data_IF_587878287333
#
_entry.id   IF_587878287333
#
_cell.length_a   1.000
_cell.length_b   1.000
_cell.length_c   1.000
_cell.angle_alpha   90.00
_cell.angle_beta   90.00
_cell.angle_gamma   90.00
#
_symmetry.space_group_name_H-M   'P 1'
#
loop_
_entity.id
_entity.type
_entity.pdbx_description
1 polymer ?
#
# COMPACT_ATOMS: atom_id res chain seq x y z
N UNK A 1 37.35 -24.71 18.51
CA UNK A 1 36.97 -23.26 18.04
C UNK A 1 35.05 -23.40 18.26
N UNK A 2 34.54 -22.94 19.24
CA UNK A 2 32.90 -22.90 19.86
C UNK A 2 32.94 -21.70 18.53
N UNK A 3 32.16 -22.27 17.56
CA UNK A 3 31.33 -21.27 16.94
C UNK A 3 29.94 -21.28 17.46
N UNK A 4 29.85 -20.27 17.75
CA UNK A 4 28.66 -19.47 19.10
C UNK A 4 27.16 -19.70 17.49
N UNK A 5 26.10 -20.48 17.81
CA UNK A 5 25.28 -20.33 16.92
C UNK A 5 25.19 -19.02 16.40
N UNK A 6 24.37 -18.67 14.79
CA UNK A 6 24.53 -17.43 14.35
C UNK A 6 23.30 -16.77 15.60
N UNK A 7 23.07 -15.63 15.73
CA UNK A 7 21.56 -14.89 16.31
C UNK A 7 20.89 -14.84 15.38
N UNK A 8 19.56 -15.85 15.99
CA UNK A 8 18.45 -15.54 14.85
C UNK A 8 18.47 -13.97 14.90
N UNK A 9 17.73 -13.30 13.54
CA UNK A 9 17.23 -12.40 13.07
C UNK A 9 16.40 -12.29 13.88
N UNK A 10 16.19 -10.83 14.58
CA UNK A 10 14.75 -10.21 15.22
C UNK A 10 13.89 -10.50 14.60
N UNK A 11 12.60 -11.22 14.52
CA UNK A 11 11.48 -11.18 14.13
C UNK A 11 11.02 -9.64 13.71
N UNK A 12 10.33 -9.43 12.61
CA UNK A 12 10.07 -8.10 12.31
C UNK A 12 8.96 -8.04 13.50
N UNK A 13 8.80 -6.85 13.93
CA UNK A 13 7.75 -6.52 14.46
C UNK A 13 6.72 -6.10 13.81
N UNK A 14 5.58 -6.98 14.22
CA UNK A 14 4.63 -6.77 13.69
C UNK A 14 4.19 -5.53 13.61
N UNK A 15 3.68 -5.15 12.33
CA UNK A 15 2.64 -3.50 12.06
C UNK A 15 1.94 -3.61 13.10
N UNK A 16 2.01 -2.74 14.02
CA UNK A 16 0.95 -2.24 14.84
C UNK A 16 -0.38 -2.61 13.95
N UNK A 17 -1.35 -3.39 14.05
CA UNK A 17 -2.93 -2.74 14.06
C UNK A 17 -3.22 -2.22 15.38
N UNK A 18 -2.81 -0.65 14.94
CA UNK A 18 -3.15 0.20 16.22
C UNK A 18 -2.22 1.55 15.16
N UNK A 19 -2.84 2.32 14.77
CA UNK A 19 -2.66 3.93 15.14
C UNK A 19 -1.68 3.98 15.32
N UNK A 20 0.05 4.03 15.07
CA UNK A 20 1.12 4.59 16.07
C UNK A 20 0.98 5.87 16.38
N UNK A 21 -0.15 6.69 16.41
CA UNK A 21 -0.22 7.61 17.05
C UNK A 21 -1.89 7.77 17.09
N UNK A 22 -2.61 8.28 18.15
CA UNK A 22 -4.18 7.81 18.56
C UNK A 22 -4.57 8.67 17.18
N UNK A 23 -6.17 8.35 16.76
CA UNK A 23 -6.70 8.90 15.61
C UNK A 23 -6.94 10.56 15.91
N UNK A 24 -7.46 11.05 17.14
CA UNK A 24 -7.27 12.72 17.53
C UNK A 24 -5.37 12.87 17.36
N UNK A 25 -4.57 12.45 17.67
CA UNK A 25 -3.51 13.17 17.40
C UNK A 25 -3.06 12.73 15.46
N UNK A 26 -3.73 12.07 14.62
CA UNK A 26 -3.26 12.19 13.37
C UNK A 26 -4.21 13.21 13.16
N UNK A 27 -5.48 13.20 13.33
CA UNK A 27 -6.74 14.37 13.08
C UNK A 27 -5.76 15.67 13.16
N UNK A 28 -5.27 15.85 14.48
CA UNK A 28 -4.67 17.36 14.78
C UNK A 28 -3.34 17.53 13.31
N UNK A 29 -2.43 16.24 12.72
CA UNK A 29 -1.21 16.60 12.10
C UNK A 29 -2.14 16.94 10.93
N UNK A 30 -2.76 16.54 10.28
CA UNK A 30 -2.89 16.74 8.86
C UNK A 30 -3.86 17.93 8.90
N UNK A 31 -4.71 18.29 9.48
CA UNK A 31 -5.22 19.63 9.79
C UNK A 31 -4.07 20.90 10.33
N UNK A 32 -2.88 20.71 10.66
CA UNK A 32 -1.85 21.53 11.11
C UNK A 32 -1.71 22.67 9.69
N UNK A 33 -1.67 23.89 10.55
CA UNK A 33 -1.82 25.09 9.29
C UNK A 33 -1.00 25.38 8.73
N UNK A 34 0.45 24.89 9.37
CA UNK A 34 1.61 25.28 8.42
C UNK A 34 2.14 24.25 7.84
N UNK A 35 2.13 23.75 6.36
CA UNK A 35 2.70 22.64 5.32
C UNK A 35 4.05 22.63 5.58
N UNK A 36 4.70 23.56 6.28
CA UNK A 36 6.17 23.57 6.16
C UNK A 36 6.62 22.57 7.56
N UNK A 37 5.71 22.46 8.42
CA UNK A 37 6.10 21.84 8.97
C UNK A 37 5.60 20.33 9.30
N UNK A 38 4.52 19.83 8.53
CA UNK A 38 4.14 18.67 7.66
C UNK A 38 5.32 17.98 6.98
N UNK A 39 5.73 18.85 6.10
CA UNK A 39 6.14 18.38 5.01
C UNK A 39 7.78 18.29 6.33
N UNK A 40 8.56 18.87 7.05
CA UNK A 40 9.85 18.64 7.69
C UNK A 40 9.62 17.59 8.51
N UNK A 41 7.92 16.89 9.03
CA UNK A 41 7.76 16.09 10.18
C UNK A 41 8.11 14.45 9.18
N UNK A 42 7.39 14.77 7.52
CA UNK A 42 7.93 13.82 6.80
C UNK A 42 9.35 13.57 6.20
N UNK A 43 10.27 14.63 6.27
CA UNK A 43 11.22 14.37 6.19
C UNK A 43 12.29 14.09 7.06
N UNK A 44 11.66 14.38 8.25
CA UNK A 44 12.42 14.14 9.73
C UNK A 44 12.19 12.90 9.39
N UNK A 45 11.02 12.03 9.42
CA UNK A 45 10.60 10.28 9.20
C UNK A 45 11.28 9.81 8.36
N UNK A 46 11.78 10.08 7.31
CA UNK A 46 12.46 9.70 6.26
C UNK A 46 14.22 9.54 6.50
N UNK A 47 14.39 10.81 7.18
CA UNK A 47 15.84 10.72 8.01
C UNK A 47 15.97 9.48 9.29
N UNK A 48 15.21 9.38 10.12
CA UNK A 48 14.90 8.57 10.91
C UNK A 48 15.54 7.17 10.71
N UNK A 49 14.39 6.93 9.47
CA UNK A 49 14.36 5.18 9.25
C UNK A 49 15.90 5.05 8.53
N UNK A 50 16.74 6.21 7.56
CA UNK A 50 17.42 5.69 6.52
C UNK A 50 18.90 6.03 7.48
N UNK A 51 18.94 6.75 8.35
CA UNK A 51 20.10 7.21 9.32
C UNK A 51 19.86 6.62 10.93
N UNK A 52 18.91 6.53 11.34
CA UNK A 52 18.44 6.02 12.65
C UNK A 52 17.95 7.24 13.16
N UNK A 53 17.13 7.42 14.37
CA UNK A 53 16.76 8.56 15.11
C UNK A 53 18.01 9.62 15.10
N UNK A 54 18.18 11.08 15.01
CA UNK A 54 18.74 11.81 15.32
C UNK A 54 18.53 12.40 16.71
N UNK A 55 19.19 12.32 17.65
CA UNK A 55 19.11 12.52 18.86
C UNK A 55 18.00 12.64 19.75
N UNK A 56 17.44 12.07 20.81
CA UNK A 56 16.58 12.52 22.25
C UNK A 56 17.25 11.91 23.55
N UNK A 57 16.63 12.84 24.50
CA UNK A 57 16.78 12.40 25.58
C UNK A 57 15.74 11.61 26.48
N UNK A 58 16.20 10.58 27.67
CA UNK A 58 16.06 9.29 28.27
C UNK A 58 14.95 9.59 29.05
N UNK A 59 13.81 9.19 29.03
CA UNK A 59 12.55 9.69 30.02
C UNK A 59 12.67 9.53 31.22
N UNK A 60 12.15 9.39 32.52
CA UNK A 60 11.97 9.36 33.78
C UNK A 60 12.51 7.86 33.75
N UNK A 61 11.81 6.80 32.75
CA UNK A 61 12.17 5.58 33.17
C UNK A 61 13.82 5.06 32.19
N UNK A 62 14.24 5.60 31.76
CA UNK A 62 15.63 5.86 30.97
C UNK A 62 14.97 4.82 29.67
N UNK A 63 13.86 4.94 29.10
CA UNK A 63 13.40 4.39 28.14
C UNK A 63 12.53 5.48 26.84
N UNK A 64 13.20 5.64 25.62
CA UNK A 64 12.62 6.07 25.05
C UNK A 64 12.46 5.23 24.05
N UNK A 65 10.96 5.20 23.21
CA UNK A 65 10.19 4.81 22.31
C UNK A 65 10.89 5.12 20.59
N UNK A 66 11.90 4.70 20.81
CA UNK A 66 12.86 5.12 19.40
C UNK A 66 12.11 3.83 18.33
N UNK A 67 11.62 4.79 17.37
CA UNK A 67 11.91 4.33 15.92
C UNK A 67 13.22 3.07 15.27
N UNK A 68 13.08 1.75 15.76
CA UNK A 68 14.11 0.46 15.91
C UNK A 68 14.54 0.84 14.29
N UNK A 69 16.11 0.84 14.16
CA UNK A 69 16.72 0.48 12.55
C UNK A 69 16.05 -0.61 12.76
N UNK A 70 15.81 -1.54 13.03
CA UNK A 70 15.49 -2.97 13.25
C UNK A 70 13.75 -2.85 12.41
N UNK A 71 13.35 -1.85 12.94
CA UNK A 71 11.43 -1.25 12.64
C UNK A 71 11.87 -1.31 11.09
N UNK A 72 11.27 -2.41 10.05
CA UNK A 72 11.34 -2.27 8.99
C UNK A 72 10.22 -1.29 8.74
N UNK A 73 10.31 0.02 7.60
CA UNK A 73 9.44 0.72 7.26
C UNK A 73 8.12 0.17 7.39
N UNK A 74 7.06 0.45 7.18
CA UNK A 74 5.95 -0.09 6.95
C UNK A 74 5.52 0.17 5.69
N UNK A 75 6.29 0.17 5.21
CA UNK A 75 5.49 0.83 3.84
C UNK A 75 6.29 -0.40 2.52
N UNK A 76 5.16 -0.59 1.71
CA UNK A 76 6.22 -1.41 0.81
C UNK A 76 4.79 -0.99 -1.00
N UNK A 77 5.93 -0.52 -2.08
CA UNK A 77 5.15 0.07 -3.24
C UNK A 77 3.89 -0.37 -3.24
N UNK A 78 3.34 -1.64 -3.01
CA UNK A 78 2.30 -2.27 -3.49
C UNK A 78 0.85 -2.11 -2.13
N UNK A 79 1.00 -1.28 -1.77
CA UNK A 79 -0.10 -0.24 -0.83
C UNK A 79 -0.04 0.05 -1.98
N UNK A 80 1.29 1.64 -2.66
CA UNK A 80 0.56 2.58 -3.40
C UNK A 80 0.23 2.78 -4.72
N UNK A 81 0.01 1.55 -5.22
CA UNK A 81 -0.29 0.47 -6.28
C UNK A 81 -1.73 0.12 -5.61
N UNK A 82 -2.11 -0.47 -4.80
CA UNK A 82 -3.47 -0.56 -4.54
C UNK A 82 -4.26 0.32 -4.10
N UNK A 83 -4.30 1.35 -3.70
CA UNK A 83 -4.78 2.65 -3.49
C UNK A 83 -4.77 3.56 -4.49
N UNK A 84 -4.04 3.52 -5.46
CA UNK A 84 -3.80 4.59 -6.87
C UNK A 84 -4.79 3.70 -7.61
N UNK A 85 -4.95 2.33 -7.66
CA UNK A 85 -6.05 1.85 -8.51
C UNK A 85 -7.74 2.10 -8.28
N UNK A 86 -7.60 2.76 -7.14
CA UNK A 86 -8.86 3.22 -6.67
C UNK A 86 -9.18 4.50 -7.46
N UNK A 87 -8.66 5.21 -7.98
CA UNK A 87 -8.46 6.44 -8.85
C UNK A 87 -8.78 8.05 -7.79
N UNK A 88 -8.42 7.00 -6.17
CA UNK A 88 -8.12 8.33 -5.32
C UNK A 88 -7.71 9.67 -5.57
N UNK A 89 -6.23 9.31 -6.45
CA UNK A 89 -5.33 10.45 -7.00
C UNK A 89 -6.18 11.46 -7.74
N UNK A 90 -6.64 10.84 -8.88
CA UNK A 90 -7.65 12.09 -9.77
C UNK A 90 -8.76 12.34 -9.44
N UNK A 91 -9.60 11.84 -8.43
CA UNK A 91 -10.45 12.28 -7.91
C UNK A 91 -10.12 13.92 -6.90
N UNK A 92 -9.74 13.44 -6.02
CA UNK A 92 -8.53 14.53 -5.22
C UNK A 92 -7.84 15.82 -5.87
N UNK A 93 -7.50 15.07 -6.89
CA UNK A 93 -6.80 16.48 -7.78
C UNK A 93 -7.63 17.08 -8.14
N UNK A 94 -8.72 16.42 -9.05
CA UNK A 94 -10.23 17.35 -9.93
C UNK A 94 -10.95 17.94 -8.56
N UNK A 95 -10.92 17.87 -7.38
CA UNK A 95 -11.38 18.24 -6.30
C UNK A 95 -10.94 19.35 -5.92
N UNK A 96 -9.50 19.38 -5.80
CA UNK A 96 -8.88 20.67 -5.66
C UNK A 96 -8.78 21.65 -6.64
N UNK A 97 -8.78 21.66 -8.00
CA UNK A 97 -8.93 21.91 -9.30
C UNK A 97 -10.69 22.71 -8.62
N UNK A 98 -11.06 22.26 -8.94
CA UNK A 98 -12.70 22.53 -8.60
C UNK A 98 -12.55 23.43 -7.54
N UNK A 99 -12.35 23.00 -6.40
CA UNK A 99 -12.53 24.22 -5.25
C UNK A 99 -11.23 25.56 -5.63
N UNK A 100 -10.67 25.57 -6.35
CA UNK A 100 -9.58 26.73 -6.57
C UNK A 100 -10.38 27.19 -7.81
N UNK A 101 -10.98 26.98 -8.55
CA UNK A 101 -11.52 27.46 -9.81
C UNK A 101 -13.08 27.79 -10.16
N UNK A 102 -13.90 27.10 -9.32
CA UNK A 102 -15.23 27.14 -9.22
C UNK A 102 -15.77 27.07 -7.90
N UNK A 103 -16.90 27.52 -7.64
CA UNK A 103 -17.66 27.51 -6.42
C UNK A 103 -18.62 26.23 -6.55
N UNK A 104 -18.69 25.24 -7.34
CA UNK A 104 -19.54 23.96 -7.74
C UNK A 104 -19.57 22.98 -6.51
N UNK A 105 -18.66 23.41 -5.46
CA UNK A 105 -18.40 22.20 -4.23
C UNK A 105 -18.89 22.79 -3.35
N UNK A 106 -19.58 24.16 -3.25
CA UNK A 106 -20.32 24.82 -2.23
C UNK A 106 -18.65 25.77 -1.72
N UNK A 107 -19.26 27.02 -0.77
CA UNK A 107 -18.46 27.87 -0.43
C UNK A 107 -17.99 27.78 1.12
N UNK A 108 -16.88 27.65 1.76
CA UNK A 108 -16.70 26.93 3.17
C UNK A 108 -17.03 28.75 4.01
N UNK A 109 -17.43 28.56 5.11
CA UNK A 109 -17.63 29.30 5.61
C UNK A 109 -16.25 29.70 6.91
N UNK A 110 -15.77 30.76 7.29
CA UNK A 110 -14.80 30.96 8.19
C UNK A 110 -15.43 30.91 9.44
N UNK A 111 -16.43 31.32 9.81
CA UNK A 111 -17.11 31.02 11.28
C UNK A 111 -17.24 29.18 11.58
N UNK A 112 -16.97 28.31 10.53
CA UNK A 112 -17.06 26.38 10.64
C UNK A 112 -16.10 26.12 10.87
N UNK A 113 -15.76 25.72 11.92
CA UNK A 113 -14.22 24.99 12.42
C UNK A 113 -14.44 24.05 11.48
N UNK A 114 -15.19 23.11 11.46
CA UNK A 114 -14.80 22.03 9.87
C UNK A 114 -14.61 22.34 8.52
N UNK A 115 -15.01 23.85 8.28
CA UNK A 115 -15.06 24.27 6.97
C UNK A 115 -13.59 24.49 6.96
N UNK A 116 -13.02 25.15 7.85
CA UNK A 116 -11.61 25.61 8.02
C UNK A 116 -10.70 24.78 7.81
N UNK A 117 -10.91 23.31 8.86
CA UNK A 117 -10.47 21.80 8.56
C UNK A 117 -10.27 21.62 7.69
N UNK A 118 -11.73 21.38 6.51
CA UNK A 118 -11.73 21.24 4.82
C UNK A 118 -10.59 21.79 3.96
N UNK A 119 -10.71 23.17 3.82
CA UNK A 119 -9.61 24.22 3.34
C UNK A 119 -8.07 23.89 4.14
N UNK A 120 -8.01 23.98 4.96
CA UNK A 120 -6.54 23.60 5.43
C UNK A 120 -5.75 22.30 4.77
N UNK A 121 -7.06 21.41 4.46
CA UNK A 121 -6.24 20.17 3.98
C UNK A 121 -6.14 20.20 2.81
N UNK A 122 -6.75 20.75 2.22
CA UNK A 122 -7.02 21.01 0.27
C UNK A 122 -5.69 21.51 0.12
N UNK A 123 -5.19 23.03 0.93
CA UNK A 123 -4.46 23.80 0.88
C UNK A 123 -3.02 22.65 1.54
N UNK A 124 -3.18 22.05 2.51
CA UNK A 124 -1.88 21.47 2.38
C UNK A 124 -1.39 20.51 1.46
N UNK A 125 -2.30 19.86 1.36
CA UNK A 125 -2.40 19.09 -0.03
C UNK A 125 -1.74 19.32 -1.17
N UNK A 126 -1.90 20.36 -1.55
CA UNK A 126 -2.09 21.03 -2.84
C UNK A 126 -0.35 21.56 -2.87
N UNK A 127 -0.34 21.82 -1.66
CA UNK A 127 1.55 22.73 -1.07
C UNK A 127 2.16 21.61 -1.04
N UNK A 128 1.76 19.99 -0.66
CA UNK A 128 2.51 18.98 0.14
C UNK A 128 3.38 18.36 -0.87
N UNK A 129 2.51 17.89 -2.37
CA UNK A 129 2.10 17.04 -3.28
C UNK A 129 2.04 17.50 -4.93
N UNK A 130 1.36 19.03 -5.05
CA UNK A 130 1.01 19.25 -6.31
C UNK A 130 2.28 20.68 -6.87
N UNK A 131 2.38 21.07 -5.52
CA UNK A 131 3.94 22.05 -5.62
C UNK A 131 5.25 21.46 -6.15
N UNK A 132 5.80 21.65 -7.35
CA UNK A 132 7.32 21.59 -7.33
C UNK A 132 8.10 21.72 -6.18
N UNK A 133 8.56 20.76 -5.40
CA UNK A 133 9.44 20.52 -4.24
C UNK A 133 10.87 21.35 -4.55
N UNK A 134 11.58 21.73 -3.22
CA UNK A 134 12.66 21.63 -3.52
C UNK A 134 13.85 20.43 -3.77
N UNK A 135 14.71 21.03 -4.28
CA UNK A 135 16.20 19.79 -4.56
C UNK A 135 16.24 19.08 -3.53
N UNK A 136 16.11 19.43 -2.11
CA UNK A 136 16.49 19.29 -1.08
C UNK A 136 15.81 18.29 -0.32
N UNK A 137 14.30 17.84 -0.97
CA UNK A 137 13.12 17.13 -0.50
C UNK A 137 13.30 15.72 -0.50
N UNK A 138 12.72 14.81 0.58
CA UNK A 138 13.51 13.26 -0.44
C UNK A 138 12.62 12.73 -0.87
N UNK A 139 10.78 13.41 -0.74
CA UNK A 139 9.91 12.65 -2.08
C UNK A 139 10.13 13.73 -3.25
N UNK A 140 11.32 14.17 -3.45
CA UNK A 140 10.65 14.80 -5.08
C UNK A 140 11.47 13.82 -5.50
N UNK A 141 10.37 13.22 -6.29
CA UNK A 141 10.71 12.19 -7.43
C UNK A 141 10.71 13.26 -8.87
N UNK A 142 10.51 14.49 -9.29
CA UNK A 142 10.28 15.15 -10.15
C UNK A 142 11.45 16.00 -10.71
N UNK A 143 11.51 16.25 -12.04
CA UNK A 143 12.53 17.42 -12.15
C UNK A 143 12.33 17.44 -13.82
N UNK A 144 13.42 18.15 -14.45
CA UNK A 144 12.87 18.92 -15.79
C UNK A 144 13.37 17.43 -16.62
N UNK A 145 13.55 16.56 -16.24
CA UNK A 145 14.02 14.96 -16.63
C UNK A 145 12.62 14.11 -16.50
N UNK A 146 11.79 14.48 -15.44
CA UNK A 146 10.80 13.69 -14.55
C UNK A 146 9.59 14.68 -14.45
N UNK A 147 8.88 15.16 -15.47
CA UNK A 147 8.48 16.35 -15.30
C UNK A 147 6.96 16.04 -14.17
N UNK A 148 6.29 14.75 -14.56
CA UNK A 148 5.21 14.18 -13.82
C UNK A 148 5.35 13.06 -12.45
N UNK A 149 5.09 13.37 -11.62
CA UNK A 149 4.90 12.16 -10.33
C UNK A 149 4.05 10.80 -10.56
N UNK A 150 2.98 11.20 -11.17
CA UNK A 150 2.27 10.17 -11.75
C UNK A 150 2.96 9.44 -12.39
N UNK A 151 3.55 9.91 -13.49
CA UNK A 151 4.37 8.93 -14.52
C UNK A 151 5.48 8.59 -13.99
N UNK A 152 6.09 8.92 -13.01
CA UNK A 152 7.37 8.77 -11.91
C UNK A 152 7.05 7.38 -11.07
N UNK A 153 5.69 7.65 -10.59
CA UNK A 153 4.68 6.54 -9.72
C UNK A 153 4.43 4.94 -10.75
N UNK A 154 3.81 5.08 -11.47
CA UNK A 154 3.21 4.23 -12.61
C UNK A 154 4.31 3.54 -13.06
N UNK A 155 5.59 4.11 -13.63
CA UNK A 155 7.23 3.57 -13.48
C UNK A 155 7.78 2.58 -12.53
N UNK A 156 7.52 2.92 -11.99
CA UNK A 156 7.72 2.51 -10.47
C UNK A 156 6.88 1.41 -9.97
N UNK A 157 5.75 1.21 -10.44
CA UNK A 157 4.75 -0.09 -10.07
C UNK A 157 5.71 -1.04 -11.16
N UNK A 158 5.16 -0.61 -12.60
CA UNK A 158 5.87 -1.03 -13.98
C UNK A 158 7.34 -1.99 -13.28
N UNK A 159 8.10 -1.04 -13.25
CA UNK A 159 9.77 -1.75 -12.53
C UNK A 159 9.24 -2.77 -11.39
N UNK A 160 8.70 -2.67 -10.55
CA UNK A 160 8.96 -3.64 -9.42
C UNK A 160 7.86 -4.81 -9.50
N UNK A 161 6.60 -4.51 -10.04
CA UNK A 161 5.55 -5.95 -10.38
C UNK A 161 5.26 -6.09 -12.46
N UNK A 162 5.42 -5.32 -13.07
CA UNK A 162 5.17 -5.38 -14.25
C UNK A 162 3.78 -5.17 -15.17
N UNK A 163 3.26 -4.36 -14.15
CA UNK A 163 1.82 -4.23 -13.70
C UNK A 163 1.77 -2.36 -14.25
N UNK A 164 0.44 -2.30 -14.96
CA UNK A 164 -0.10 -0.82 -14.97
C UNK A 164 -1.82 -0.25 -14.09
N UNK A 165 -1.64 0.83 -13.82
CA UNK A 165 -3.00 0.94 -12.57
C UNK A 165 -4.24 0.92 -13.98
N UNK A 166 -5.20 0.37 -13.36
CA UNK A 166 -6.45 0.19 -14.48
C UNK A 166 -7.11 0.94 -15.50
N UNK A 167 -6.67 2.21 -15.37
CA UNK A 167 -6.93 3.53 -15.63
C UNK A 167 -5.74 4.13 -16.58
N UNK A 168 -6.39 5.28 -17.30
CA UNK A 168 -5.81 5.94 -17.49
C UNK A 168 -5.84 7.79 -17.38
N UNK A 169 -4.77 8.05 -18.07
CA UNK A 169 -4.89 9.37 -17.83
C UNK A 169 -5.61 10.60 -17.77
N UNK A 170 -6.56 11.08 -16.87
CA UNK A 170 -7.21 12.35 -17.20
C UNK A 170 -7.13 13.41 -17.75
N UNK A 171 -5.74 13.79 -17.83
CA UNK A 171 -5.20 14.96 -19.04
C UNK A 171 -5.17 14.62 -20.08
N UNK A 172 -5.13 13.28 -20.75
CA UNK A 172 -5.15 13.20 -22.30
C UNK A 172 -6.39 12.24 -22.28
N UNK A 173 -7.35 13.16 -23.22
CA UNK A 173 -8.84 12.66 -23.09
C UNK A 173 -9.05 11.36 -24.91
N UNK A 174 -7.27 11.82 -25.25
CA UNK A 174 -7.54 11.36 -26.80
C UNK A 174 -6.19 10.13 -26.95
N UNK A 175 -5.35 9.30 -26.21
CA UNK A 175 -4.18 8.56 -26.56
C UNK A 175 -3.98 7.27 -25.62
N UNK A 176 -5.43 7.45 -24.30
CA UNK A 176 -5.05 6.08 -23.73
C UNK A 176 -4.30 6.73 -22.58
N UNK A 177 -3.87 4.99 -21.61
CA UNK A 177 -2.69 5.53 -20.54
C UNK A 177 -1.76 6.53 -20.43
N UNK A 178 -2.35 7.44 -19.42
CA UNK A 178 -0.54 8.26 -19.36
C UNK A 178 0.51 7.62 -20.07
N UNK A 179 1.31 8.33 -20.89
CA UNK A 179 2.57 7.83 -21.45
C UNK A 179 3.59 8.56 -20.48
N UNK A 180 4.08 7.40 -20.14
CA UNK A 180 5.25 7.06 -19.04
C UNK A 180 5.75 6.03 -19.89
N UNK A 181 7.44 6.20 -19.27
CA UNK A 181 8.27 5.13 -19.70
C UNK A 181 8.44 4.07 -19.17
N UNK A 182 7.71 2.68 -20.23
CA UNK A 182 8.07 1.57 -19.73
C UNK A 182 9.38 1.25 -19.62
N UNK A 183 9.63 0.69 -18.28
CA UNK A 183 10.95 0.25 -18.53
C UNK A 183 11.83 -1.30 -18.86
N UNK A 184 12.39 -1.12 -19.83
CA UNK A 184 12.62 -3.39 -20.42
C UNK A 184 12.58 -3.88 -19.54
N UNK A 185 13.61 -3.95 -17.92
CA UNK A 185 13.58 -4.93 -17.36
C UNK A 185 12.49 -4.24 -16.24
N UNK A 186 11.26 -5.37 -16.53
CA UNK A 186 10.28 -4.91 -15.30
C UNK A 186 10.19 -6.93 -14.71
N UNK A 187 9.26 -6.81 -14.02
CA UNK A 187 9.40 -7.63 -12.78
C UNK A 187 7.66 -8.96 -13.84
N UNK A 188 7.47 -8.64 -15.15
CA UNK A 188 6.34 -8.81 -15.81
C UNK A 188 5.70 -10.52 -15.30
N UNK A 189 6.46 -11.59 -14.73
CA UNK A 189 6.03 -12.43 -14.43
C UNK A 189 5.69 -12.77 -12.45
N UNK A 190 5.65 -11.69 -11.74
CA UNK A 190 5.31 -11.60 -10.76
C UNK A 190 3.87 -11.69 -10.32
N UNK A 191 3.09 -11.58 -10.96
CA UNK A 191 1.63 -11.99 -10.93
C UNK A 191 0.96 -13.27 -10.96
N UNK A 192 1.70 -14.30 -12.02
CA UNK A 192 1.46 -15.36 -12.42
C UNK A 192 2.21 -16.38 -11.01
N UNK A 193 3.21 -15.51 -10.54
CA UNK A 193 3.99 -16.08 -9.60
C UNK A 193 3.38 -16.40 -7.74
N UNK A 194 2.98 -14.81 -7.96
CA UNK A 194 2.13 -14.29 -7.06
C UNK A 194 0.64 -14.85 -6.70
N UNK A 195 -0.33 -15.43 -7.47
CA UNK A 195 -1.34 -15.98 -7.53
C UNK A 195 -1.07 -17.55 -7.21
N UNK A 196 0.24 -18.39 -7.63
CA UNK A 196 0.65 -19.16 -7.22
C UNK A 196 0.78 -19.55 -6.13
N UNK A 197 1.88 -18.30 -5.45
CA UNK A 197 2.07 -18.27 -3.83
C UNK A 197 1.01 -18.68 -3.20
N UNK A 198 -0.05 -17.36 -3.73
CA UNK A 198 -1.88 -16.89 -3.09
C UNK A 198 -2.37 -18.15 -2.94
N UNK A 199 -2.35 -19.24 -3.94
CA UNK A 199 -3.57 -20.68 -3.98
C UNK A 199 -2.60 -21.72 -2.69
N UNK A 200 -0.98 -21.67 -3.12
CA UNK A 200 -0.18 -22.76 -2.01
C UNK A 200 -0.89 -22.57 -1.23
N UNK A 201 -0.81 -21.02 -0.28
CA UNK A 201 -1.34 -20.89 1.09
C UNK A 201 -2.52 -20.89 1.12
N UNK A 202 -3.77 -20.62 0.55
CA UNK A 202 -5.24 -21.44 0.42
C UNK A 202 -5.16 -22.50 0.54
N UNK A 203 -4.74 -23.29 -0.13
CA UNK A 203 -4.74 -24.81 0.13
C UNK A 203 -3.91 -25.44 1.49
N UNK A 204 -2.92 -24.76 1.73
CA UNK A 204 -2.61 -25.18 3.34
C UNK A 204 -3.08 -24.74 4.38
N UNK A 205 -3.75 -23.67 4.16
CA UNK A 205 -5.10 -23.17 5.22
C UNK A 205 -6.02 -24.30 5.46
N UNK A 206 -6.44 -24.98 4.14
CA UNK A 206 -7.86 -25.25 4.17
C UNK A 206 -7.84 -27.08 4.81
N UNK A 207 -5.83 -27.17 4.56
CA UNK A 207 -5.62 -28.58 4.56
C UNK A 207 -5.46 -28.83 6.55
N UNK A 208 -5.39 -27.49 7.29
CA UNK A 208 -4.29 -27.60 8.35
C UNK A 208 -6.26 -27.39 8.94
N UNK A 209 -7.31 -26.77 9.17
CA UNK A 209 -8.38 -27.01 9.25
C UNK A 209 -9.18 -28.76 8.68
N UNK A 210 -9.04 -29.44 8.38
CA UNK A 210 -9.23 -30.65 7.79
C UNK A 210 -9.04 -31.44 8.79
N UNK A 211 -10.16 -32.26 9.39
CA UNK A 211 -9.73 -33.13 10.44
C UNK A 211 -9.72 -34.82 9.97
N UNK A 212 -10.11 -34.88 8.67
CA UNK A 212 -9.79 -36.13 7.75
C UNK A 212 -9.54 -35.72 6.45
N UNK A 213 -8.82 -36.84 5.53
CA UNK A 213 -8.25 -36.69 4.42
C UNK A 213 -6.84 -36.44 3.92
N UNK A 214 -6.02 -36.76 3.41
CA UNK A 214 -4.99 -36.82 3.12
C UNK A 214 -4.12 -35.23 2.97
N UNK A 215 -3.25 -34.73 3.57
CA UNK A 215 -2.77 -33.37 3.54
C UNK A 215 -1.59 -33.38 2.51
N UNK A 216 -2.11 -32.61 1.79
CA UNK A 216 -1.55 -32.61 0.32
C UNK A 216 -0.48 -31.21 0.05
N UNK A 217 -0.15 -30.60 1.67
CA UNK A 217 0.16 -29.40 1.50
C UNK A 217 1.73 -29.16 1.26
N UNK A 218 2.05 -28.57 0.57
CA UNK A 218 3.79 -28.95 -0.10
C UNK A 218 4.30 -27.61 0.59
N UNK A 219 4.32 -27.41 1.63
CA UNK A 219 5.28 -26.24 1.95
C UNK A 219 6.89 -26.01 1.29
N UNK A 220 7.35 -26.51 1.02
CA UNK A 220 8.39 -26.21 0.06
C UNK A 220 8.22 -25.95 -0.61
N UNK A 221 7.01 -25.99 -1.48
CA UNK A 221 6.63 -24.98 -2.93
C UNK A 221 6.21 -23.60 -2.83
N UNK A 222 5.93 -23.41 -1.58
CA UNK A 222 5.31 -21.88 -1.01
C UNK A 222 6.44 -21.82 -0.53
N UNK A 223 7.87 -22.02 -0.39
CA UNK A 223 8.63 -21.29 0.47
C UNK A 223 9.75 -20.98 -1.55
N UNK A 224 9.50 -22.39 -1.83
CA UNK A 224 10.09 -21.86 -3.23
C UNK A 224 9.83 -20.79 -4.13
N UNK A 225 8.43 -20.27 -3.66
CA UNK A 225 7.59 -19.58 -5.18
C UNK A 225 7.81 -18.03 -3.61
N UNK A 226 7.86 -17.66 -2.64
CA UNK A 226 8.05 -16.84 -1.50
C UNK A 226 9.71 -16.45 -2.34
N UNK A 227 10.79 -17.53 -2.30
CA UNK A 227 11.65 -17.08 -3.01
C UNK A 227 12.00 -16.71 -4.23
N UNK A 228 11.39 -17.15 -4.92
CA UNK A 228 11.29 -16.35 -6.32
C UNK A 228 10.87 -14.91 -6.44
N UNK A 229 9.55 -14.64 -6.08
CA UNK A 229 9.26 -13.34 -5.62
C UNK A 229 10.12 -12.50 -5.01
N UNK A 230 10.88 -12.73 -3.86
CA UNK A 230 12.00 -11.64 -3.34
C UNK A 230 13.07 -11.75 -4.21
N UNK A 231 13.38 -12.98 -4.65
CA UNK A 231 14.17 -12.74 -6.19
C UNK A 231 14.16 -11.34 -7.09
N UNK A 232 13.01 -11.57 -7.57
CA UNK A 232 12.53 -10.81 -8.48
C UNK A 232 12.52 -9.34 -7.97
N UNK A 233 12.12 -8.94 -6.49
CA UNK A 233 11.73 -7.88 -6.05
C UNK A 233 13.46 -7.27 -5.55
N UNK A 234 13.68 -7.88 -4.88
CA UNK A 234 15.40 -7.60 -4.95
C UNK A 234 16.18 -7.16 -6.18
N UNK A 235 16.28 -8.20 -7.26
CA UNK A 235 16.70 -7.51 -8.38
C UNK A 235 16.35 -6.17 -9.08
N UNK A 236 15.07 -5.57 -8.89
CA UNK A 236 14.54 -3.98 -8.75
C UNK A 236 14.95 -3.34 -7.86
N UNK A 237 15.35 -3.44 -6.79
CA UNK A 237 16.40 -2.63 -5.48
C UNK A 237 17.41 -2.73 -5.84
N UNK A 238 18.32 -3.23 -6.83
CA UNK A 238 19.46 -3.44 -7.08
C UNK A 238 20.58 -3.96 -5.89
N UNK A 239 19.45 -5.20 -5.02
CA UNK A 239 20.35 -5.74 -3.53
C UNK A 239 20.31 -7.22 -4.30
N UNK A 240 21.45 -8.16 -3.86
CA UNK A 240 21.58 -9.77 -4.05
C UNK A 240 21.45 -10.38 -2.73
N UNK A 241 21.06 -9.52 -1.66
CA UNK A 241 20.68 -10.44 -0.49
C UNK A 241 19.58 -9.63 0.42
N UNK A 242 20.06 -9.58 1.76
CA UNK A 242 19.20 -9.45 2.90
C UNK A 242 19.00 -7.76 2.64
N UNK A 243 17.58 -6.72 2.94
CA UNK A 243 17.67 -5.83 3.08
C UNK A 243 17.81 -5.04 4.35
N UNK A 244 18.97 -3.98 4.31
CA UNK A 244 19.31 -4.01 5.35
C UNK A 244 18.70 -2.15 5.62
N UNK A 245 17.94 -1.57 6.70
CA UNK A 245 17.37 -0.15 6.29
C UNK A 245 18.63 0.71 6.25
N UNK A 246 19.88 0.30 6.73
CA UNK A 246 21.29 0.74 6.01
C UNK A 246 21.43 1.49 4.65
N UNK A 247 21.33 0.19 3.84
CA UNK A 247 20.87 0.77 2.41
C UNK A 247 19.78 1.14 1.61
N UNK A 248 18.74 1.32 2.14
CA UNK A 248 17.69 1.30 2.25
C UNK A 248 17.07 2.56 0.98
N UNK A 249 17.97 3.86 1.81
CA UNK A 249 18.43 5.06 0.50
C UNK A 249 18.68 4.88 -0.30
N UNK A 250 19.68 3.94 -0.05
CA UNK A 250 20.65 3.62 -1.64
C UNK A 250 19.88 3.17 -2.66
N UNK A 251 19.11 2.04 -2.13
CA UNK A 251 18.30 1.24 -3.20
C UNK A 251 17.33 1.66 -4.09
N UNK A 252 17.24 1.06 -5.37
CA UNK A 252 16.72 1.64 -6.13
C UNK A 252 15.25 1.62 -5.98
N UNK A 253 13.83 2.35 -6.61
CA UNK A 253 12.72 2.84 -6.13
C UNK A 253 12.65 3.03 -4.55
N UNK A 254 13.52 3.09 -3.49
CA UNK A 254 13.17 3.01 -2.17
C UNK A 254 12.29 4.90 -1.94
N UNK A 255 13.69 5.29 -3.22
CA UNK A 255 12.62 6.90 -2.47
C UNK A 255 11.15 7.20 -3.53
N UNK A 256 10.91 6.18 -4.54
CA UNK A 256 9.31 6.61 -4.98
C UNK A 256 9.00 5.61 -4.37
N UNK A 257 9.09 4.43 -3.73
CA UNK A 257 8.37 3.57 -2.77
C UNK A 257 7.98 4.73 -1.32
N UNK A 258 8.89 5.56 -0.80
CA UNK A 258 8.37 6.19 0.01
C UNK A 258 7.44 7.14 -0.11
N UNK A 259 8.10 7.77 -1.50
CA UNK A 259 7.40 9.40 -1.64
C UNK A 259 5.85 8.82 -2.33
N UNK A 260 5.33 7.19 -2.77
CA UNK A 260 4.66 7.07 -3.60
C UNK A 260 3.19 6.66 -2.32
N UNK A 261 4.08 6.27 -0.86
CA UNK A 261 3.16 5.43 -0.12
C UNK A 261 2.80 6.63 0.78
N UNK A 262 3.87 7.68 0.97
CA UNK A 262 3.53 8.92 1.70
C UNK A 262 1.88 9.34 1.32
N UNK A 263 2.22 9.81 -0.17
CA UNK A 263 1.34 10.20 -0.84
C UNK A 263 0.31 9.40 -1.28
N UNK A 264 -0.34 8.72 -0.95
CA UNK A 264 -1.33 7.96 -1.02
C UNK A 264 -1.74 7.37 0.56
N UNK A 265 -1.13 7.45 1.46
CA UNK A 265 -1.50 6.95 2.77
C UNK A 265 -2.08 8.25 3.02
N UNK A 266 -1.18 9.76 2.70
CA UNK A 266 -2.30 11.10 2.77
C UNK A 266 -3.86 11.71 2.43
N UNK A 267 -3.94 11.10 0.97
CA UNK A 267 -5.29 10.72 0.25
C UNK A 267 -6.06 9.77 0.86
N UNK A 268 -5.87 8.82 1.82
CA UNK A 268 -6.50 7.81 1.70
C UNK A 268 -6.88 8.27 3.60
N UNK A 269 -5.91 8.68 4.38
CA UNK A 269 -6.17 9.09 5.69
C UNK A 269 -7.60 9.66 5.43
N UNK A 270 -7.99 11.12 4.68
CA UNK A 270 -9.08 11.70 4.82
C UNK A 270 -10.18 10.89 4.42
N UNK A 271 -10.33 9.98 3.57
CA UNK A 271 -10.97 8.96 3.64
C UNK A 271 -11.58 8.14 4.22
N UNK A 272 -10.74 7.29 5.33
CA UNK A 272 -10.76 6.51 6.19
C UNK A 272 -11.91 6.35 7.26
N UNK A 273 -12.43 7.96 7.33
CA UNK A 273 -13.64 8.45 8.30
C UNK A 273 -14.33 9.36 7.88
N UNK A 274 -15.09 9.76 8.56
CA UNK A 274 -16.43 11.08 8.45
C UNK A 274 -15.09 12.40 9.06
N UNK A 275 -14.00 12.49 7.49
CA UNK A 275 -13.68 13.90 8.09
C UNK A 275 -14.19 14.80 8.07
N UNK A 276 -13.76 16.27 8.56
CA UNK A 276 -13.85 17.21 7.91
C UNK A 276 -14.22 17.52 6.74
N UNK A 277 -13.41 17.26 5.88
CA UNK A 277 -13.61 17.25 4.50
C UNK A 277 -14.78 16.31 3.96
N UNK A 278 -14.96 15.07 4.57
CA UNK A 278 -16.01 14.69 4.08
C UNK A 278 -17.23 15.10 4.20
N UNK A 279 -17.31 15.38 5.38
CA UNK A 279 -18.62 16.35 5.61
C UNK A 279 -18.99 17.84 5.10
N UNK A 280 -17.92 18.32 5.14
CA UNK A 280 -17.90 19.68 4.47
C UNK A 280 -18.39 19.40 2.89
N UNK A 281 -18.11 18.22 2.05
CA UNK A 281 -18.55 17.57 1.23
C UNK A 281 -20.10 17.21 0.93
N UNK A 282 -20.43 17.05 2.28
CA UNK A 282 -21.92 15.93 2.34
C UNK A 282 -21.64 14.31 2.03
N UNK A 283 -20.66 14.30 1.83
CA UNK A 283 -20.27 13.11 1.53
C UNK A 283 -19.69 11.59 2.35
N UNK A 284 -20.90 11.62 3.22
CA UNK A 284 -20.33 10.59 4.07
C UNK A 284 -21.23 9.19 3.68
N UNK A 285 -20.00 8.17 4.25
CA UNK A 285 -20.64 6.99 4.52
C UNK A 285 -19.80 5.75 5.37
N UNK A 286 -20.24 4.13 5.44
CA UNK A 286 -19.91 3.62 6.41
C UNK A 286 -18.51 2.94 5.72
N UNK A 287 -18.20 2.98 4.64
CA UNK A 287 -16.44 2.62 4.11
C UNK A 287 -15.84 3.70 3.24
N UNK A 288 -14.59 3.54 3.25
CA UNK A 288 -13.60 4.30 2.91
C UNK A 288 -14.19 4.26 1.11
N UNK A 289 -14.77 3.58 0.52
CA UNK A 289 -14.74 3.26 -0.99
C UNK A 289 -16.65 4.12 -0.96
N UNK A 290 -17.25 4.06 0.02
CA UNK A 290 -18.26 5.01 -0.27
C UNK A 290 -18.33 6.10 -0.18
N UNK A 291 -17.45 6.37 0.97
CA UNK A 291 -16.83 7.83 0.57
C UNK A 291 -16.53 8.66 -0.44
N UNK A 292 -15.53 7.97 -0.98
CA UNK A 292 -14.43 7.66 -2.32
C UNK A 292 -15.88 7.90 -3.56
N UNK A 293 -16.25 6.68 -3.80
CA UNK A 293 -17.60 6.96 -4.60
C UNK A 293 -18.28 8.17 -4.44
N UNK A 294 -19.19 8.66 -3.47
CA UNK A 294 -19.59 10.11 -2.81
C UNK A 294 -18.92 11.12 -4.16
N UNK A 295 -17.95 11.39 -3.17
CA UNK A 295 -16.89 12.64 -3.88
C UNK A 295 -16.48 12.04 -4.74
N UNK A 296 -16.17 11.65 -5.79
CA UNK A 296 -16.30 11.17 -7.30
C UNK A 296 -17.33 11.63 -7.79
N UNK A 297 -18.53 11.37 -7.72
CA UNK A 297 -19.80 11.68 -8.06
C UNK A 297 -19.70 13.30 -8.12
N UNK A 298 -19.35 13.59 -7.11
CA UNK A 298 -19.26 15.78 -6.78
C UNK A 298 -18.26 16.10 -7.87
N UNK A 299 -17.24 15.56 -8.13
CA UNK A 299 -15.94 16.29 -8.92
C UNK A 299 -16.44 15.74 -10.46
N UNK A 300 -17.19 14.54 -10.47
CA UNK A 300 -17.67 14.18 -12.14
C UNK A 300 -16.23 12.92 -12.45
N UNK A 301 -15.81 12.35 -11.35
CA UNK A 301 -14.78 11.28 -12.13
C UNK A 301 -15.18 10.00 -10.91
N UNK A 302 -15.52 8.98 -11.56
CA UNK A 302 -15.78 7.77 -11.11
C UNK A 302 -14.78 6.75 -10.19
N UNK A 303 -15.00 6.76 -8.96
CA UNK A 303 -13.46 5.69 -7.98
C UNK A 303 -13.76 4.51 -9.04
N UNK A 304 -13.10 3.49 -8.50
CA UNK A 304 -12.81 2.06 -8.97
C UNK A 304 -13.95 1.28 -8.82
N UNK A 305 -14.69 0.47 -9.27
CA UNK A 305 -16.00 -0.52 -8.97
C UNK A 305 -15.10 -1.36 -7.66
N UNK A 306 -14.14 -1.57 -7.39
CA UNK A 306 -13.30 -2.58 -6.95
C UNK A 306 -12.52 -1.76 -5.54
N UNK A 307 -12.95 -0.33 -5.38
CA UNK A 307 -12.26 -0.09 -4.91
C UNK A 307 -12.33 -0.20 -3.06
N UNK A 308 -13.55 -0.63 -2.82
CA UNK A 308 -13.59 -1.27 -1.39
C UNK A 308 -12.59 -2.67 -1.09
N UNK A 309 -11.97 -3.58 -1.97
CA UNK A 309 -11.67 -4.47 -1.93
C UNK A 309 -10.03 -4.44 -2.04
N UNK A 310 -9.46 -2.92 -3.19
CA UNK A 310 -8.52 -2.61 -2.75
C UNK A 310 -7.86 -2.16 -1.53
N UNK A 311 -8.59 -1.07 -0.60
CA UNK A 311 -8.65 -0.22 0.42
C UNK A 311 -8.26 -1.30 1.34
N UNK A 312 -9.49 -2.49 1.37
CA UNK A 312 -9.28 -3.45 2.51
C UNK A 312 -7.23 -4.40 2.21
N UNK A 313 -7.38 -4.55 1.13
CA UNK A 313 -6.31 -5.35 0.86
C UNK A 313 -4.80 -4.76 0.80
N UNK A 314 -4.78 -3.16 0.74
CA UNK A 314 -3.29 -2.80 0.43
C UNK A 314 -2.82 -3.15 2.02
N UNK A 315 -3.06 -2.54 3.22
CA UNK A 315 -2.08 -2.64 4.28
C UNK A 315 -1.31 -4.60 4.26
N UNK A 316 -2.36 -5.02 4.42
CA UNK A 316 -2.13 -6.79 4.42
C UNK A 316 -1.39 -7.37 3.31
N UNK A 317 -1.25 -6.85 1.89
CA UNK A 317 -0.59 -7.06 0.89
C UNK A 317 1.22 -6.34 0.91
N UNK A 318 0.89 -5.17 1.77
CA UNK A 318 2.27 -4.61 1.56
C UNK A 318 2.87 -5.14 3.21
N UNK A 319 2.61 -5.32 4.09
CA UNK A 319 3.17 -6.39 5.17
C UNK A 319 3.59 -8.00 4.42
N UNK A 320 2.44 -9.08 3.67
CA UNK A 320 2.90 -9.53 2.75
C UNK A 320 4.22 -9.95 2.00
N UNK A 321 3.92 -9.02 1.22
CA UNK A 321 5.46 -8.53 0.31
C UNK A 321 6.64 -8.22 1.39
N UNK A 322 6.61 -7.43 2.40
CA UNK A 322 7.17 -6.93 3.02
C UNK A 322 7.80 -8.28 3.65
N UNK A 323 7.35 -9.14 4.32
CA UNK A 323 7.92 -10.27 4.89
C UNK A 323 8.84 -11.46 3.96
N UNK A 324 8.05 -11.44 2.50
CA UNK A 324 8.35 -11.68 1.58
C UNK A 324 10.24 -11.41 1.44
N UNK A 325 10.24 -9.82 1.29
CA UNK A 325 11.23 -9.34 0.84
C UNK A 325 12.32 -9.47 1.90
N UNK A 326 12.33 -8.92 2.92
CA UNK A 326 12.80 -9.58 4.03
C UNK A 326 13.25 -11.34 4.20
N UNK A 327 13.09 -11.92 3.39
CA UNK A 327 13.22 -13.17 3.74
C UNK A 327 12.44 -13.92 4.92
N UNK A 328 11.21 -13.76 5.36
CA UNK A 328 11.18 -13.94 6.61
C UNK A 328 10.51 -16.00 6.38
N UNK A 329 10.31 -16.02 5.10
CA UNK A 329 9.48 -17.39 4.53
C UNK A 329 11.20 -18.46 4.05
N UNK A 330 11.99 -17.70 4.55
CA UNK A 330 13.58 -18.33 4.17
C UNK A 330 14.54 -18.73 4.97
N UNK A 331 14.26 -17.53 6.63
CA UNK A 331 15.25 -18.19 7.65
C UNK A 331 15.02 -19.29 7.77
N UNK A 332 15.97 -20.07 8.90
CA UNK A 332 16.92 -20.95 9.20
C UNK A 332 15.73 -22.36 9.55
N UNK A 333 14.77 -22.00 9.62
CA UNK A 333 13.40 -22.85 10.15
C UNK A 333 11.82 -22.43 9.28
N UNK A 334 11.99 -21.97 8.30
CA UNK A 334 11.17 -21.82 7.32
C UNK A 334 9.87 -22.21 7.34
N UNK A 335 9.85 -23.36 6.84
CA UNK A 335 8.79 -24.70 7.21
C UNK A 335 8.07 -24.49 8.10
N UNK A 336 8.90 -24.58 9.65
CA UNK A 336 8.37 -24.41 10.66
C UNK A 336 7.44 -23.45 11.19
N UNK A 337 8.07 -22.09 10.57
CA UNK A 337 7.47 -20.79 10.91
C UNK A 337 6.15 -20.69 10.15
N UNK A 338 6.07 -20.64 9.01
CA UNK A 338 4.64 -20.71 7.91
C UNK A 338 3.77 -21.80 7.88
N UNK A 339 4.49 -23.57 8.65
CA UNK A 339 3.32 -24.20 9.21
C UNK A 339 2.63 -23.37 10.85
N UNK A 340 3.73 -22.93 11.40
CA UNK A 340 3.22 -22.03 12.86
C UNK A 340 1.99 -21.14 12.08
N UNK A 341 1.93 -20.38 11.45
CA UNK A 341 1.08 -19.34 10.99
C UNK A 341 0.29 -19.58 10.33
N UNK A 342 0.33 -20.59 9.28
CA UNK A 342 -0.95 -21.12 9.25
C UNK A 342 -1.68 -22.37 9.45
N UNK A 343 -1.17 -22.38 10.58
CA UNK A 343 -1.67 -23.78 11.61
C UNK A 343 -2.74 -22.70 13.13
N UNK A 344 -2.00 -21.18 13.22
CA UNK A 344 -2.28 -20.63 14.38
C UNK A 344 -3.74 -20.73 15.16
N UNK A 345 -4.39 -20.94 13.59
CA UNK A 345 -6.10 -20.73 14.34
C UNK A 345 -6.59 -22.13 14.16
N UNK A 346 -6.32 -23.05 14.30
CA UNK A 346 -6.33 -24.66 14.07
C UNK A 346 -7.10 -24.63 15.65
N UNK A 347 -8.44 -25.35 15.44
CA UNK A 347 -9.01 -25.67 16.77
C UNK A 347 -8.59 -27.16 17.21
N UNK A 348 -7.44 -27.85 16.93
CA UNK A 348 -7.17 -28.99 17.70
C UNK A 348 -5.54 -29.12 18.24
N UNK A 349 -5.65 -27.92 19.11
CA UNK A 349 -4.17 -27.93 19.77
C UNK A 349 -2.85 -27.39 18.59
N UNK A 350 -3.21 -26.90 17.86
CA UNK A 350 -2.07 -25.98 17.12
C UNK A 350 -1.03 -25.64 17.80
N UNK A 351 0.48 -25.83 17.49
CA UNK A 351 1.68 -24.60 17.99
C UNK A 351 0.94 -23.85 18.44
N UNK A 352 2.06 -23.22 19.39
CA UNK A 352 2.12 -22.08 20.23
C UNK A 352 2.18 -20.62 19.15
N UNK A 353 1.44 -20.25 18.48
CA UNK A 353 1.64 -19.38 17.78
C UNK A 353 1.45 -18.08 18.85
N UNK A 354 2.93 -16.91 18.37
CA UNK A 354 2.63 -15.43 18.79
C UNK A 354 1.44 -14.55 18.43
N UNK A 355 1.17 -13.75 18.85
CA UNK A 355 0.46 -12.60 17.75
C UNK A 355 0.80 -12.80 16.87
N UNK A 356 2.10 -12.11 17.21
CA UNK A 356 2.70 -11.74 14.93
C UNK A 356 2.10 -13.18 14.12
N UNK A 357 2.42 -14.21 14.33
CA UNK A 357 2.27 -15.28 13.36
C UNK A 357 0.34 -15.16 13.28
N UNK A 358 -0.24 -15.07 14.31
CA UNK A 358 -1.75 -14.67 14.13
C UNK A 358 -1.82 -13.98 13.09
N UNK A 359 -1.44 -12.65 13.35
CA UNK A 359 -1.56 -11.49 12.45
C UNK A 359 -1.42 -11.81 11.17
N UNK A 360 -0.44 -12.69 11.19
CA UNK A 360 -0.12 -12.54 9.50
C UNK A 360 -0.70 -13.76 9.05
N UNK A 361 -1.31 -14.65 9.66
CA UNK A 361 -2.48 -15.34 8.93
C UNK A 361 -3.57 -14.63 8.65
N UNK A 362 -3.99 -13.80 9.47
CA UNK A 362 -4.83 -12.47 9.09
C UNK A 362 -4.94 -11.84 7.63
N UNK A 363 -3.53 -11.17 7.64
CA UNK A 363 -3.21 -10.69 6.74
C UNK A 363 -3.18 -11.32 5.36
N UNK A 364 -2.76 -12.88 5.59
CA UNK A 364 -2.41 -13.58 4.20
C UNK A 364 -4.37 -13.70 3.72
N UNK A 365 -5.02 -14.07 4.73
CA UNK A 365 -6.81 -14.55 4.49
C UNK A 365 -6.79 -13.58 4.21
N UNK A 366 -6.48 -11.87 4.11
CA UNK A 366 -7.08 -10.45 3.34
C UNK A 366 -6.54 -10.22 2.40
N UNK A 367 -5.27 -10.94 1.66
CA UNK A 367 -4.87 -10.68 0.52
C UNK A 367 -5.66 -11.25 -0.51
N UNK A 368 -5.63 -12.88 0.05
CA UNK A 368 -6.13 -14.33 -0.51
C UNK A 368 -8.33 -13.50 -1.20
N UNK A 369 -8.49 -13.39 -0.28
CA UNK A 369 -9.95 -12.52 -0.48
C UNK A 369 -10.40 -11.70 -0.81
N UNK A 370 -9.36 -10.85 -1.00
CA UNK A 370 -9.37 -9.15 -1.90
C UNK A 370 -8.91 -9.37 -2.99
N UNK A 371 -8.01 -10.12 -3.14
CA UNK A 371 -7.38 -10.64 -4.55
C UNK A 371 -8.30 -11.23 -5.56
N UNK A 372 -8.94 -11.87 -5.25
CA UNK A 372 -10.21 -12.84 -5.92
C UNK A 372 -11.54 -11.53 -6.12
N UNK A 373 -11.67 -10.63 -5.51
CA UNK A 373 -12.88 -9.51 -5.53
C UNK A 373 -12.44 -8.97 -6.37
N UNK A 374 -11.00 -8.55 -6.06
CA UNK A 374 -10.46 -7.18 -7.33
C UNK A 374 -9.99 -7.77 -9.02
N UNK A 375 -9.43 -8.80 -8.80
CA UNK A 375 -8.78 -9.52 -10.02
C UNK A 375 -9.75 -10.14 -10.74
N UNK A 376 -10.90 -11.35 -10.46
CA UNK A 376 -11.74 -11.70 -10.80
C UNK A 376 -11.03 -13.37 -11.18
N UNK A 377 -9.05 -13.22 -10.38
CA UNK A 377 -9.11 -14.63 -10.69
C UNK A 377 -9.37 -15.75 -9.47
N UNK A 378 -9.94 -16.41 -9.67
CA UNK A 378 -10.08 -17.76 -8.59
C UNK A 378 -8.43 -18.17 -8.05
N UNK A 379 -8.53 -17.65 -7.23
CA UNK A 379 -7.50 -18.23 -5.92
C UNK A 379 -7.33 -19.19 -5.37
N UNK A 380 -8.81 -19.60 -4.87
CA UNK A 380 -9.51 -20.90 -3.97
C UNK A 380 -9.81 -22.08 -4.99
N UNK A 381 -10.00 -21.68 -6.09
CA UNK A 381 -10.28 -22.37 -7.31
C UNK A 381 -9.26 -22.45 -8.57
N UNK A 382 -8.01 -22.83 -8.65
CA UNK A 382 -7.60 -22.34 -9.86
C UNK A 382 -7.95 -23.60 -11.02
N UNK A 383 -8.35 -24.24 -10.79
CA UNK A 383 -8.92 -25.28 -12.01
C UNK A 383 -10.74 -24.32 -12.54
N UNK A 384 -10.86 -23.10 -12.02
CA UNK A 384 -12.27 -22.30 -12.65
C UNK A 384 -11.77 -21.19 -13.26
N UNK A 385 -10.49 -21.12 -13.31
CA UNK A 385 -9.54 -19.67 -14.03
C UNK A 385 -9.63 -20.03 -15.30
N UNK A 386 -10.76 -18.90 -16.39
CA UNK A 386 -10.65 -18.87 -17.65
C UNK A 386 -9.07 -18.00 -17.85
N UNK A 387 -8.60 -18.70 -18.94
CA UNK A 387 -7.09 -17.87 -19.12
C UNK A 387 -6.88 -16.94 -20.00
N UNK A 388 -6.95 -15.61 -19.33
CA UNK A 388 -6.46 -14.24 -19.68
C UNK A 388 -5.28 -13.92 -18.78
N UNK A 389 -5.29 -12.44 -19.87
CA UNK A 389 -4.03 -11.39 -18.98
C UNK A 389 -4.82 -11.05 -18.19
N UNK A 390 -4.21 -10.55 -16.58
CA UNK A 390 -4.42 -10.10 -15.43
C UNK A 390 -4.23 -8.35 -15.68
N UNK A 391 -5.87 -7.94 -16.01
CA UNK A 391 -5.85 -6.46 -15.16
C UNK A 391 -6.84 -6.34 -14.52
N UNK A 392 -6.84 -5.30 -13.31
CA UNK A 392 -7.72 -4.82 -12.71
C UNK A 392 -8.99 -4.62 -13.51
N UNK A 393 -10.05 -5.17 -13.54
CA UNK A 393 -11.25 -4.92 -13.95
C UNK A 393 -11.93 -3.70 -13.82
N UNK A 394 -12.09 -2.79 -14.34
CA UNK A 394 -12.77 -1.68 -13.95
C UNK A 394 -14.15 -2.18 -14.56
N UNK A 395 -15.44 -2.38 -14.39
CA UNK A 395 -16.61 -2.74 -14.89
C UNK A 395 -17.42 -1.40 -16.06
N UNK A 396 -16.68 -1.37 -17.59
CA UNK A 396 -17.07 -0.82 -18.52
C UNK A 396 -19.16 -0.95 -18.80
N UNK A 397 -19.40 0.42 -18.56
CA UNK A 397 -20.75 0.05 -18.60
C UNK A 397 -20.69 0.34 -19.78
N UNK A 398 -21.50 -0.56 -20.65
CA UNK A 398 -22.53 -0.94 -21.93
C UNK A 398 -22.99 0.89 -22.11
N UNK A 399 -22.67 1.42 -22.53
CA UNK A 399 -23.28 2.94 -23.83
C UNK A 399 -24.56 2.51 -24.32
N UNK A 400 -26.05 2.54 -23.59
CA UNK A 400 -26.92 2.27 -24.50
C UNK A 400 -27.14 3.87 -25.43
N UNK A 401 -26.53 3.81 -26.42
CA UNK A 401 -27.00 4.48 -27.58
C UNK A 401 -28.69 4.66 -27.32
N UNK A 402 -29.27 5.98 -27.21
CA UNK A 402 -30.39 6.26 -27.39
C UNK A 402 -30.06 6.92 -28.81
N UNK A 403 -31.07 5.92 -30.02
CA UNK A 403 -31.14 6.56 -30.95
C UNK A 403 -31.82 6.84 -31.64
N UNK A 404 -31.73 8.26 -32.51
CA UNK A 404 -32.30 8.92 -32.46
C UNK A 404 -33.41 9.19 -33.63
N UNK A 405 -34.31 9.67 -33.29
CA UNK A 405 -35.43 9.87 -34.17
C UNK A 405 -35.42 11.64 -33.80
#
# INVERSE_FOLDING_TARGET
MNSTPPVPPTPLPPIPYTNSYALEVQETFVFYEDPIVIDKAIQKHWSDITNGPINFPVDASNTIQVFNRDDAPPYHIIYAYLIENTRIAQIIERLIYLYQHDETLGVASPDVVMHQNAMQWIMNTENLFYKTLSNTSYRNITSNVRPNAESARRNAYFRMFGIDLAFENTNNLDSGIAPYFKAKASNKDFIPLFEQFLGELWQAYINAQNTSGANSTDYQRIIDLATKIREMMLSRRGSAGNLTLNNYRFMNLSREEYASVGFVSWLYFIIAYNSPLVNFLGCQGNTASERLVNIGKKVGIEAHSKAQALFDMAPSAATLLRNIEFGSFELTAPDTWIRTVIESQTTNGGPAASPAQRAALIDILTVINNWEKATGHKIKNRESNVVGTVRIAQLSRNGNGVGVN
#
